data_IF_927863273908
#
_entry.id   IF_927863273908
#
_cell.length_a   1.000
_cell.length_b   1.000
_cell.length_c   1.000
_cell.angle_alpha   90.00
_cell.angle_beta   90.00
_cell.angle_gamma   90.00
#
_symmetry.space_group_name_H-M   'P 1'
#
loop_
_entity.id
_entity.type
_entity.pdbx_description
1 polymer ?
#
# COMPACT_ATOMS: atom_id res chain seq x y z
N UNK A 1 -0.13 -12.26 -16.01
CA UNK A 1 0.94 -12.46 -15.34
C UNK A 1 1.88 -11.23 -14.97
N UNK A 2 0.85 -10.79 -14.06
CA UNK A 2 2.18 -9.35 -13.61
C UNK A 2 2.46 -10.08 -12.35
N UNK A 3 4.20 -10.69 -12.33
CA UNK A 3 4.47 -10.94 -11.72
C UNK A 3 5.00 -9.75 -11.21
N UNK A 4 5.31 -9.26 -10.11
CA UNK A 4 6.15 -7.84 -9.54
C UNK A 4 6.79 -8.00 -10.28
N UNK A 5 7.64 -7.50 -11.26
CA UNK A 5 8.93 -6.70 -11.89
C UNK A 5 10.03 -6.71 -10.51
N UNK A 6 10.89 -8.17 -10.61
CA UNK A 6 11.84 -8.03 -9.50
C UNK A 6 12.86 -7.07 -9.99
N UNK A 7 12.80 -6.64 -10.63
CA UNK A 7 13.80 -5.43 -11.19
C UNK A 7 13.59 -4.14 -9.70
N UNK A 8 12.45 -4.42 -9.61
CA UNK A 8 11.93 -2.66 -8.62
C UNK A 8 12.45 -3.27 -7.13
N UNK A 9 12.03 -4.60 -6.71
CA UNK A 9 13.06 -4.87 -5.57
C UNK A 9 14.05 -5.00 -5.58
N UNK A 10 14.42 -5.68 -6.61
CA UNK A 10 16.11 -5.63 -6.83
C UNK A 10 16.94 -4.63 -6.86
N UNK A 11 16.26 -3.17 -7.19
CA UNK A 11 16.70 -1.96 -7.23
C UNK A 11 16.62 -1.52 -5.91
N UNK A 12 15.80 -1.78 -4.86
CA UNK A 12 15.62 -1.69 -3.68
C UNK A 12 17.02 -1.95 -2.89
N UNK A 13 16.97 -2.94 -2.76
CA UNK A 13 17.66 -4.09 -2.02
C UNK A 13 18.95 -3.54 -2.89
N UNK A 14 19.28 -3.48 -3.82
CA UNK A 14 20.86 -3.49 -4.11
C UNK A 14 21.08 -1.74 -3.47
N UNK A 15 19.95 -0.63 -4.05
CA UNK A 15 20.45 0.44 -3.35
C UNK A 15 20.63 0.54 -1.78
N UNK A 16 19.72 -0.23 -1.06
CA UNK A 16 20.08 -0.64 0.40
C UNK A 16 21.75 -0.91 0.54
N UNK A 17 22.28 -2.21 -0.18
CA UNK A 17 23.26 -2.62 0.06
C UNK A 17 24.33 -1.84 -0.42
N UNK A 18 23.73 -1.02 -1.55
CA UNK A 18 25.46 -0.10 -2.01
C UNK A 18 25.42 1.01 -1.07
N UNK A 19 24.48 1.41 -0.63
CA UNK A 19 24.73 2.44 0.60
C UNK A 19 25.26 1.59 1.98
N UNK A 20 24.96 0.97 2.23
CA UNK A 20 25.75 0.21 3.61
C UNK A 20 27.15 -0.30 2.75
N UNK A 21 27.47 -0.11 1.86
CA UNK A 21 28.81 -0.66 1.31
C UNK A 21 29.70 1.22 1.14
N UNK A 22 29.33 1.90 0.74
CA UNK A 22 29.23 3.39 0.66
C UNK A 22 29.82 3.90 2.36
N UNK A 23 29.67 3.73 2.96
CA UNK A 23 29.74 4.58 4.24
C UNK A 23 30.57 4.00 5.22
N UNK A 24 30.55 2.68 5.08
CA UNK A 24 31.17 1.73 6.69
C UNK A 24 30.19 2.00 7.91
N UNK A 25 29.02 2.56 7.82
CA UNK A 25 28.23 3.22 8.67
C UNK A 25 27.88 1.50 9.54
N UNK A 26 27.53 1.72 10.59
CA UNK A 26 27.44 0.11 10.93
C UNK A 26 25.53 0.47 10.84
N UNK A 27 24.81 -0.13 10.42
CA UNK A 27 23.16 0.09 10.36
C UNK A 27 22.84 -0.38 11.86
N UNK A 28 22.90 0.70 12.51
CA UNK A 28 21.77 0.23 13.81
C UNK A 28 20.84 -0.38 13.42
N UNK A 29 20.38 -1.51 14.79
CA UNK A 29 18.97 -1.86 14.54
C UNK A 29 18.27 -0.49 14.90
N UNK A 30 17.09 -0.31 14.01
CA UNK A 30 16.14 0.48 14.33
C UNK A 30 15.19 0.42 15.68
N UNK A 31 15.37 1.36 16.79
CA UNK A 31 14.70 1.19 17.83
C UNK A 31 13.37 0.42 17.74
N UNK A 32 13.33 -0.04 18.94
CA UNK A 32 11.95 -1.22 19.29
C UNK A 32 10.71 -0.21 19.09
N UNK A 33 10.61 0.57 19.77
CA UNK A 33 9.59 1.73 19.36
C UNK A 33 9.10 2.40 18.20
N UNK A 34 10.32 2.62 17.05
CA UNK A 34 10.38 2.94 15.53
C UNK A 34 9.79 1.94 15.17
N UNK A 35 10.16 0.68 15.57
CA UNK A 35 9.73 -0.40 14.59
C UNK A 35 8.16 -1.03 15.13
N UNK A 36 7.79 -0.68 16.31
CA UNK A 36 6.18 -0.83 16.81
C UNK A 36 5.40 0.09 16.00
N UNK A 37 5.60 1.18 16.14
CA UNK A 37 5.08 2.67 15.25
C UNK A 37 4.93 2.10 13.91
N UNK A 38 5.91 1.55 13.28
CA UNK A 38 5.80 1.29 11.54
C UNK A 38 4.91 0.15 11.61
N UNK A 39 4.85 -1.17 12.31
CA UNK A 39 4.17 -2.22 12.13
C UNK A 39 2.94 -1.38 12.18
N UNK A 40 2.57 -0.58 13.33
CA UNK A 40 1.03 -0.05 13.62
C UNK A 40 0.74 0.56 12.58
N UNK A 41 1.71 1.70 12.03
CA UNK A 41 0.86 2.18 10.80
C UNK A 41 0.91 1.65 9.67
N UNK A 42 1.98 0.30 8.99
CA UNK A 42 1.24 -0.33 7.81
C UNK A 42 -0.16 -0.95 8.14
N UNK A 43 0.19 -1.50 9.52
CA UNK A 43 -1.21 -2.06 9.61
C UNK A 43 -2.65 -1.46 9.40
N UNK A 44 -2.80 -0.18 10.24
CA UNK A 44 -3.68 0.81 9.79
C UNK A 44 -4.09 1.11 8.25
N UNK A 45 -2.30 1.21 7.50
CA UNK A 45 -2.70 1.50 6.20
C UNK A 45 -3.52 -0.08 5.18
N UNK A 46 -2.92 -1.12 5.61
CA UNK A 46 -3.55 -2.22 5.33
C UNK A 46 -5.09 -2.82 5.26
N UNK A 47 -5.46 -2.21 6.71
CA UNK A 47 -6.62 -2.15 7.14
C UNK A 47 -7.74 -1.55 6.26
N UNK A 48 -7.33 0.26 6.07
CA UNK A 48 -7.68 0.69 5.16
C UNK A 48 -7.93 0.28 3.71
N UNK A 49 -6.98 0.01 3.22
CA UNK A 49 -6.90 -0.81 1.86
C UNK A 49 -7.71 -1.75 1.60
N UNK A 50 -7.82 -2.73 2.66
CA UNK A 50 -8.96 -4.00 2.83
C UNK A 50 -10.42 -3.62 2.82
N UNK A 51 -10.24 -2.05 3.42
CA UNK A 51 -11.80 -2.30 3.34
C UNK A 51 -12.17 -0.86 1.99
N UNK A 52 -11.65 -0.51 1.31
CA UNK A 52 -11.46 0.38 0.44
C UNK A 52 -11.98 -1.12 -0.73
N UNK A 53 -10.91 -1.89 -0.41
CA UNK A 53 -10.83 -2.73 -1.54
C UNK A 53 -12.03 -4.19 -1.49
N UNK A 54 -12.04 -4.40 -0.67
CA UNK A 54 -12.33 -6.00 -0.84
C UNK A 54 -13.85 -5.67 0.33
N UNK A 55 -13.97 -4.62 0.74
CA UNK A 55 -15.48 -4.43 1.35
C UNK A 55 -16.49 -3.02 0.66
N UNK A 56 -15.04 -3.05 -0.79
CA UNK A 56 -15.89 -1.62 -1.26
C UNK A 56 -16.98 0.09 -0.97
N UNK A 57 -15.68 -0.44 -0.04
CA UNK A 57 -15.85 1.80 -0.05
C UNK A 57 -15.61 2.45 -0.58
N UNK A 58 -15.85 3.58 -0.73
CA UNK A 58 -15.84 4.62 -1.33
C UNK A 58 -14.31 5.45 -1.15
N UNK A 59 -13.69 6.03 -2.33
CA UNK A 59 -12.71 7.25 -1.73
C UNK A 59 -13.19 8.09 -1.40
N UNK A 60 -12.27 9.08 -0.70
CA UNK A 60 -10.91 8.53 -0.69
C UNK A 60 -10.65 7.72 0.42
N UNK A 61 -9.76 7.11 0.07
CA UNK A 61 -8.92 6.34 1.45
C UNK A 61 -8.35 7.23 2.39
N UNK A 62 -8.38 7.06 3.84
CA UNK A 62 -7.86 7.48 5.49
C UNK A 62 -7.08 6.79 5.46
N UNK A 63 -5.80 7.17 5.47
CA UNK A 63 -4.92 6.60 5.91
C UNK A 63 -4.35 7.78 7.16
N UNK A 64 -3.98 6.70 8.55
CA UNK A 64 -3.46 7.75 9.34
C UNK A 64 -2.44 6.81 10.28
N UNK A 65 -1.29 7.54 10.38
CA UNK A 65 -0.02 7.25 10.92
C UNK A 65 -0.09 7.28 12.18
N UNK A 66 0.75 6.56 13.41
CA UNK A 66 0.41 6.21 14.82
C UNK A 66 0.58 7.59 15.59
N UNK A 67 1.17 8.81 14.73
CA UNK A 67 2.05 9.89 15.05
C UNK A 67 0.84 11.28 14.71
N UNK A 68 -0.25 10.76 14.64
CA UNK A 68 -1.51 11.52 14.26
C UNK A 68 -1.60 12.06 13.10
N UNK A 69 -0.46 12.04 11.94
CA UNK A 69 -0.72 12.46 10.52
C UNK A 69 -1.82 11.70 9.72
N UNK A 70 -2.70 12.34 9.80
CA UNK A 70 -3.90 11.78 8.94
C UNK A 70 -3.72 12.26 7.12
N UNK A 71 -4.06 11.48 6.67
CA UNK A 71 -4.21 12.14 4.92
C UNK A 71 -5.41 11.41 4.38
N UNK A 72 -5.56 11.72 3.29
CA UNK A 72 -6.75 11.15 2.31
C UNK A 72 -6.35 11.18 0.94
N UNK A 73 -6.20 10.05 0.87
CA UNK A 73 -5.43 9.13 -0.43
C UNK A 73 -6.75 9.25 -1.79
N UNK A 74 -6.60 9.84 -2.83
CA UNK A 74 -7.36 10.40 -4.06
C UNK A 74 -6.91 9.46 -5.14
N UNK A 75 -7.46 8.08 -5.37
CA UNK A 75 -6.39 7.81 -6.47
C UNK A 75 -6.23 8.08 -7.84
N UNK A 76 -5.64 7.83 -8.38
CA UNK A 76 -5.05 8.56 -9.83
C UNK A 76 -4.90 10.28 -9.79
N UNK A 77 -4.73 10.89 -9.36
CA UNK A 77 -4.51 12.63 -9.16
C UNK A 77 -2.98 12.93 -9.38
N UNK A 78 -2.35 12.35 -10.06
CA UNK A 78 -0.65 12.60 -10.24
C UNK A 78 -0.35 13.58 -11.31
N UNK A 79 -1.83 14.77 -11.83
CA UNK A 79 -1.67 15.87 -12.39
C UNK A 79 -0.57 16.69 -11.46
N UNK A 80 0.28 16.58 -12.52
CA UNK A 80 1.83 17.49 -12.01
C UNK A 80 1.33 19.05 -12.88
N UNK A 81 0.27 19.84 -12.29
CA UNK A 81 -0.19 21.00 -13.01
C UNK A 81 1.45 21.97 -13.36
N UNK A 82 1.79 21.42 -14.16
CA UNK A 82 2.97 22.02 -14.44
C UNK A 82 2.78 23.60 -14.59
N UNK A 83 3.54 24.39 -13.66
CA UNK A 83 3.47 25.54 -13.42
C UNK A 83 5.11 26.18 -14.09
N UNK A 84 5.06 26.97 -14.99
CA UNK A 84 5.88 27.70 -15.02
C UNK A 84 6.88 28.78 -13.43
N UNK A 85 5.69 28.93 -12.56
CA UNK A 85 5.77 29.63 -11.65
C UNK A 85 5.33 29.25 -10.22
N UNK A 86 4.27 28.44 -10.18
CA UNK A 86 3.94 27.36 -8.94
C UNK A 86 3.62 25.93 -8.89
N UNK A 87 4.40 24.44 -8.45
CA UNK A 87 4.06 23.43 -8.94
C UNK A 87 2.83 23.05 -7.24
N UNK A 88 2.17 22.88 -8.37
CA UNK A 88 0.38 22.54 -7.59
C UNK A 88 0.33 21.11 -7.59
N UNK A 89 0.68 20.34 -6.94
CA UNK A 89 0.01 19.02 -6.84
C UNK A 89 -1.32 18.62 -6.61
N UNK A 90 -2.43 18.19 -7.69
CA UNK A 90 -3.68 18.30 -6.67
C UNK A 90 -3.75 17.16 -5.41
N UNK A 91 -3.15 15.94 -5.62
CA UNK A 91 -2.94 14.96 -4.47
C UNK A 91 -2.99 15.58 -3.53
N UNK A 92 -1.83 16.38 -3.19
CA UNK A 92 -1.16 16.71 -2.11
C UNK A 92 -1.97 17.66 -1.27
N UNK A 93 -2.91 18.60 -2.46
CA UNK A 93 -4.27 19.66 -1.59
C UNK A 93 -5.26 18.61 -0.97
N UNK A 94 -5.91 17.62 -2.12
CA UNK A 94 -6.83 16.79 -1.35
C UNK A 94 -6.42 15.97 -0.90
N UNK A 95 -5.30 15.94 -0.29
CA UNK A 95 -5.30 14.60 0.61
C UNK A 95 -5.38 15.51 2.42
N UNK A 96 -5.65 16.03 2.38
CA UNK A 96 -5.70 17.50 3.76
C UNK A 96 -7.30 17.10 3.82
N UNK A 97 -8.32 16.84 2.71
CA UNK A 97 -9.96 16.89 2.86
C UNK A 97 -10.69 15.60 2.65
N UNK A 98 -11.52 15.01 3.44
CA UNK A 98 -12.50 13.44 4.12
C UNK A 98 -13.26 14.13 2.07
N UNK A 99 -13.02 14.84 1.62
CA UNK A 99 -14.37 15.65 0.81
C UNK A 99 -13.53 16.66 -0.33
N UNK A 100 -13.75 16.44 -1.52
CA UNK A 100 -13.40 17.26 -2.37
C UNK A 100 -13.76 18.79 -2.49
N UNK A 101 -12.96 19.65 -1.71
CA UNK A 101 -13.75 21.13 -1.37
C UNK A 101 -14.34 21.80 -2.32
N UNK A 102 -15.24 22.53 -2.24
CA UNK A 102 -16.03 23.37 -3.43
C UNK A 102 -15.46 24.32 -4.17
N UNK A 103 -15.38 24.54 -5.05
CA UNK A 103 -14.28 25.11 -6.34
C UNK A 103 -14.19 26.50 -5.17
N UNK A 104 -14.87 27.17 -4.88
CA UNK A 104 -14.90 28.53 -4.19
C UNK A 104 -13.61 28.90 -3.03
N UNK A 105 -13.98 27.24 -2.46
CA UNK A 105 -12.68 27.13 -1.11
C UNK A 105 -11.27 26.81 -1.63
N UNK A 106 -11.22 26.23 -2.87
CA UNK A 106 -9.98 25.78 -3.56
C UNK A 106 -9.67 27.21 -4.39
N UNK A 107 -10.09 28.00 -4.62
CA UNK A 107 -9.80 29.85 -5.26
C UNK A 107 -9.76 30.63 -3.90
N UNK A 108 -10.07 30.65 -2.83
CA UNK A 108 -9.59 31.07 -1.78
C UNK A 108 -8.12 30.87 -1.06
N UNK A 109 -7.87 29.43 -0.99
CA UNK A 109 -6.66 28.57 -0.53
C UNK A 109 -5.51 29.03 -1.48
N UNK A 110 -5.87 29.31 -2.65
CA UNK A 110 -5.38 29.99 -3.39
C UNK A 110 -4.64 30.97 -4.22
N UNK A 111 -5.49 32.03 -3.37
CA UNK A 111 -5.34 33.27 -3.70
C UNK A 111 -5.47 33.42 -5.25
N UNK A 112 -6.07 33.18 -5.75
CA UNK A 112 -6.33 33.47 -7.34
C UNK A 112 -7.55 34.60 -7.65
N UNK A 113 -6.82 35.83 -8.49
CA UNK A 113 -7.66 36.42 -8.48
C UNK A 113 -8.79 36.24 -9.57
N UNK A 114 -10.20 36.99 -9.73
CA UNK A 114 -11.04 36.10 -10.17
C UNK A 114 -10.52 36.31 -11.82
N UNK A 115 -9.82 37.25 -12.17
CA UNK A 115 -9.28 37.57 -14.06
C UNK A 115 -8.73 36.40 -14.03
N UNK A 116 -7.73 35.73 -13.32
CA UNK A 116 -6.64 34.83 -13.44
C UNK A 116 -6.95 33.78 -14.44
N UNK A 117 -6.17 33.48 -15.42
CA UNK A 117 -5.91 32.72 -16.39
C UNK A 117 -6.04 30.92 -16.09
N UNK A 118 -5.14 31.05 -14.66
CA UNK A 118 -5.06 29.57 -14.06
C UNK A 118 -6.52 29.65 -13.52
N UNK A 119 -7.65 29.96 -13.34
CA UNK A 119 -8.96 29.98 -12.67
C UNK A 119 -9.62 29.19 -13.34
N UNK A 120 -9.25 29.24 -14.91
CA UNK A 120 -10.60 27.99 -15.54
C UNK A 120 -9.65 26.91 -15.36
N UNK A 121 -7.66 26.73 -15.47
CA UNK A 121 -7.35 25.52 -15.63
C UNK A 121 -8.15 25.01 -14.37
N UNK A 122 -8.00 25.41 -12.95
CA UNK A 122 -8.12 24.86 -11.75
C UNK A 122 -9.57 24.75 -11.35
N UNK A 123 -10.41 24.98 -12.26
CA UNK A 123 -12.15 24.66 -12.58
C UNK A 123 -12.12 23.50 -13.60
N UNK A 124 -11.22 24.05 -14.49
CA UNK A 124 -10.94 21.83 -15.29
C UNK A 124 -10.63 20.78 -14.42
N UNK A 125 -9.45 21.08 -13.78
CA UNK A 125 -9.11 20.31 -12.54
C UNK A 125 -9.50 19.55 -11.31
N UNK A 126 -10.89 20.99 -10.67
CA UNK A 126 -11.86 20.40 -10.42
C UNK A 126 -12.91 19.44 -10.53
N UNK A 127 -13.71 19.95 -11.93
CA UNK A 127 -14.31 19.07 -12.61
C UNK A 127 -14.15 17.55 -12.89
N UNK A 128 -12.78 17.74 -13.39
CA UNK A 128 -11.91 16.36 -13.31
C UNK A 128 -11.77 15.41 -12.26
N UNK A 129 -11.18 16.23 -11.25
CA UNK A 129 -11.04 15.41 -10.03
C UNK A 129 -12.43 14.61 -9.29
N UNK A 130 -13.52 15.61 -9.57
CA UNK A 130 -14.90 14.84 -9.17
C UNK A 130 -15.21 13.76 -10.12
N UNK A 131 -15.33 14.11 -11.51
CA UNK A 131 -15.66 12.93 -12.16
C UNK A 131 -14.65 11.71 -11.92
N UNK A 132 -13.29 11.75 -12.07
CA UNK A 132 -12.44 10.70 -11.51
C UNK A 132 -12.68 10.04 -10.22
N UNK A 133 -13.10 10.74 -9.22
CA UNK A 133 -13.58 10.11 -8.25
C UNK A 133 -15.00 9.38 -8.22
N UNK A 134 -15.88 10.36 -8.80
CA UNK A 134 -17.50 9.38 -9.29
C UNK A 134 -17.04 7.82 -9.93
N UNK A 135 -16.45 8.24 -10.87
CA UNK A 135 -16.31 7.06 -12.03
C UNK A 135 -15.42 5.84 -11.11
N UNK A 136 -14.09 6.36 -10.03
CA UNK A 136 -13.57 4.89 -9.45
C UNK A 136 -15.01 4.24 -8.15
N UNK A 137 -15.61 5.18 -7.55
CA UNK A 137 -16.36 4.81 -6.60
C UNK A 137 -17.73 4.10 -7.19
N UNK A 138 -18.02 4.13 -8.54
CA UNK A 138 -19.12 3.22 -9.51
C UNK A 138 -18.09 2.14 -9.66
N UNK A 139 -17.51 1.98 -10.31
CA UNK A 139 -16.61 1.07 -11.00
C UNK A 139 -15.49 0.60 -9.86
N UNK A 140 -16.90 -0.53 -8.97
CA UNK A 140 -15.93 -1.27 -7.81
C UNK A 140 -14.43 -2.21 -8.47
N UNK A 141 -14.21 -2.24 -9.49
CA UNK A 141 -13.09 -2.81 -10.39
C UNK A 141 -11.97 -2.23 -10.89
N UNK A 142 -12.03 -1.10 -10.51
CA UNK A 142 -11.35 0.14 -11.65
C UNK A 142 -10.21 0.00 -11.61
N UNK A 143 -9.13 -0.10 -12.56
CA UNK A 143 -7.97 -0.49 -12.44
C UNK A 143 -7.05 0.33 -11.31
N UNK A 144 -7.37 1.80 -10.35
CA UNK A 144 -6.92 2.48 -9.47
C UNK A 144 -7.04 1.83 -8.57
N UNK A 145 -8.24 0.99 -8.12
CA UNK A 145 -8.56 0.13 -7.24
C UNK A 145 -7.61 -1.23 -7.25
N UNK A 146 -7.34 -1.88 -8.29
CA UNK A 146 -6.12 -2.88 -8.55
C UNK A 146 -4.93 -2.60 -8.22
N UNK A 147 -4.47 -1.38 -8.76
CA UNK A 147 -2.99 -1.00 -8.31
C UNK A 147 -3.17 -0.54 -6.34
N UNK A 148 -4.34 -0.14 -6.10
CA UNK A 148 -4.07 -0.06 -4.89
C UNK A 148 -4.10 -1.34 -3.51
N UNK A 149 -4.97 -2.90 -4.34
CA UNK A 149 -5.12 -3.89 -3.86
C UNK A 149 -3.27 -3.95 -3.80
N UNK A 150 -2.42 -3.72 -5.05
CA UNK A 150 -1.34 -4.73 -5.24
C UNK A 150 -0.39 -4.05 -3.98
N UNK A 151 -0.30 -2.52 -3.88
CA UNK A 151 0.09 -2.15 -2.53
C UNK A 151 -0.53 -3.19 -1.00
N UNK A 152 -1.56 -2.90 -1.30
CA UNK A 152 -2.37 -3.39 -0.30
C UNK A 152 -1.34 -5.07 -0.15
N UNK A 153 -1.64 -5.61 -1.09
CA UNK A 153 -0.42 -7.30 -0.92
C UNK A 153 1.25 -6.92 -0.56
N UNK A 154 1.95 -6.11 -0.56
CA UNK A 154 2.93 -5.69 -0.81
C UNK A 154 3.14 -5.42 1.23
N UNK A 155 2.44 -4.78 1.56
CA UNK A 155 1.97 -4.25 3.07
C UNK A 155 1.60 -5.29 3.78
N UNK A 156 0.79 -6.41 3.40
CA UNK A 156 0.47 -7.37 3.68
C UNK A 156 1.69 -8.23 3.99
N UNK A 157 2.18 -8.95 2.71
CA UNK A 157 3.90 -9.57 2.74
C UNK A 157 5.03 -8.67 3.71
N UNK A 158 5.05 -7.36 3.70
CA UNK A 158 5.75 -6.60 4.93
C UNK A 158 5.36 -7.03 6.37
N UNK A 159 4.14 -7.07 6.89
CA UNK A 159 3.31 -7.56 8.29
C UNK A 159 3.18 -8.97 8.66
N UNK A 160 3.04 -9.46 7.36
CA UNK A 160 3.79 -11.00 7.52
C UNK A 160 5.21 -11.09 8.27
N UNK A 161 6.37 -10.55 7.46
CA UNK A 161 7.49 -10.58 7.56
C UNK A 161 8.11 -10.29 8.88
N UNK A 162 7.49 -9.30 9.30
CA UNK A 162 7.32 -8.38 10.51
C UNK A 162 6.88 -9.38 11.72
N UNK A 163 5.73 -10.07 11.60
CA UNK A 163 5.37 -11.58 12.74
C UNK A 163 6.21 -12.61 12.75
N UNK A 164 7.00 -12.87 11.59
CA UNK A 164 7.02 -14.50 11.50
C UNK A 164 8.75 -14.25 11.48
N UNK A 165 9.59 -12.95 11.56
CA UNK A 165 10.48 -12.68 11.11
C UNK A 165 11.03 -14.22 10.00
N UNK A 166 10.05 -14.57 9.08
CA UNK A 166 10.81 -14.46 7.71
C UNK A 166 11.48 -13.74 6.88
N UNK A 167 12.40 -14.18 6.01
CA UNK A 167 13.04 -13.56 4.79
C UNK A 167 12.17 -13.04 4.02
N UNK A 168 12.26 -12.02 3.01
CA UNK A 168 11.36 -12.08 1.89
C UNK A 168 11.65 -12.80 0.96
N UNK A 169 12.64 -13.55 0.71
CA UNK A 169 12.89 -14.80 -0.56
C UNK A 169 11.63 -16.00 -0.23
N UNK A 170 11.71 -15.82 1.35
CA UNK A 170 10.62 -17.42 1.81
C UNK A 170 9.10 -16.38 1.75
N UNK A 171 8.88 -15.37 2.48
CA UNK A 171 7.29 -14.98 2.00
C UNK A 171 6.90 -14.88 0.31
N UNK A 172 8.24 -14.51 -0.16
CA UNK A 172 7.09 -14.53 -1.74
C UNK A 172 7.42 -15.79 -2.33
N UNK A 173 7.90 -17.00 -1.94
CA UNK A 173 7.97 -18.32 -2.68
C UNK A 173 6.68 -18.98 -1.46
N UNK A 174 5.85 -18.17 -0.69
CA UNK A 174 4.78 -18.78 -0.02
C UNK A 174 3.69 -19.47 -0.63
N UNK A 175 3.27 -20.77 -1.06
CA UNK A 175 2.22 -21.18 -1.79
C UNK A 175 1.28 -21.81 -0.89
N UNK A 176 0.11 -21.43 -1.68
CA UNK A 176 -1.02 -22.05 -0.91
C UNK A 176 -1.27 -23.17 -1.35
N UNK A 177 -0.80 -24.10 -2.02
CA UNK A 177 -0.99 -25.52 -2.14
C UNK A 177 -0.20 -26.39 -1.79
N UNK A 178 0.71 -25.73 -1.33
CA UNK A 178 2.09 -26.24 -0.69
C UNK A 178 2.07 -25.65 0.93
N UNK A 179 1.24 -24.60 1.20
CA UNK A 179 0.97 -24.33 2.51
C UNK A 179 0.10 -24.90 3.59
N UNK A 180 0.75 -25.68 4.32
CA UNK A 180 0.05 -26.16 5.67
C UNK A 180 -0.41 -25.21 6.62
N UNK A 181 -1.46 -25.15 7.33
CA UNK A 181 -2.12 -24.06 8.27
C UNK A 181 -2.01 -25.37 9.66
N UNK A 182 -0.88 -25.26 10.36
CA UNK A 182 -1.50 -25.93 11.70
C UNK A 182 -1.18 -25.18 12.45
N UNK A 183 -2.05 -25.75 13.96
CA UNK A 183 -2.45 -25.09 14.95
C UNK A 183 -1.35 -25.22 15.41
N UNK A 184 -0.96 -24.30 16.55
CA UNK A 184 0.23 -24.27 17.80
C UNK A 184 -0.66 -24.14 19.23
N UNK A 185 0.04 -24.34 19.96
CA UNK A 185 -0.71 -23.64 21.76
C UNK A 185 -0.12 -21.98 21.48
N UNK A 186 0.49 -21.28 21.10
CA UNK A 186 0.29 -19.99 20.96
C UNK A 186 -0.29 -18.62 19.18
N UNK A 187 -0.52 -19.59 18.41
CA UNK A 187 -1.29 -19.04 17.38
C UNK A 187 -0.97 -20.37 16.15
N UNK A 188 -0.55 -19.98 14.72
CA UNK A 188 -0.50 -20.97 13.57
C UNK A 188 0.76 -20.76 13.48
N UNK A 189 1.09 -22.23 12.88
CA UNK A 189 2.48 -22.63 12.03
C UNK A 189 2.07 -22.78 10.65
N UNK A 190 3.27 -22.15 9.62
CA UNK A 190 3.00 -22.46 8.13
C UNK A 190 4.08 -23.49 7.78
N UNK A 191 3.70 -24.10 6.63
CA UNK A 191 4.87 -25.00 6.39
C UNK A 191 5.28 -24.54 5.17
N UNK A 192 6.24 -24.26 4.71
CA UNK A 192 6.47 -23.87 3.21
C UNK A 192 7.81 -24.21 2.75
N UNK A 193 8.29 -24.22 1.44
CA UNK A 193 9.45 -24.91 0.61
C UNK A 193 10.53 -23.69 0.68
N UNK A 194 11.74 -23.96 1.01
CA UNK A 194 12.92 -23.06 1.06
C UNK A 194 13.55 -23.41 -0.38
N UNK A 195 13.55 -23.03 -2.03
CA UNK A 195 14.35 -23.69 -2.81
C UNK A 195 15.84 -23.56 -2.33
N UNK A 196 16.11 -22.22 -2.19
CA UNK A 196 17.87 -22.07 -2.23
C UNK A 196 18.76 -23.27 -1.00
N UNK A 197 17.84 -23.95 -0.10
CA UNK A 197 18.19 -24.13 1.31
C UNK A 197 18.28 -25.71 1.00
N UNK A 198 18.17 -26.33 -0.43
CA UNK A 198 18.39 -28.16 -1.13
C UNK A 198 16.96 -28.43 -0.73
N UNK A 199 15.86 -27.75 -0.83
CA UNK A 199 14.58 -28.12 -0.39
C UNK A 199 14.31 -28.18 0.80
N UNK A 200 14.84 -27.70 1.86
CA UNK A 200 14.38 -27.53 3.17
C UNK A 200 13.29 -26.79 3.89
N UNK A 201 12.23 -27.79 3.93
CA UNK A 201 10.97 -26.98 5.17
C UNK A 201 11.31 -26.17 6.06
N UNK A 202 10.88 -24.79 5.93
CA UNK A 202 10.48 -23.90 6.63
C UNK A 202 9.58 -23.70 7.19
N UNK A 203 8.99 -23.32 8.48
CA UNK A 203 7.57 -23.06 8.99
C UNK A 203 7.78 -22.01 10.19
N UNK A 204 7.35 -20.73 8.70
CA UNK A 204 7.10 -19.46 9.67
C UNK A 204 5.93 -19.57 10.22
N UNK A 205 5.49 -19.33 12.17
CA UNK A 205 4.78 -19.00 12.66
C UNK A 205 4.60 -17.52 13.37
N UNK A 206 3.21 -17.13 13.29
CA UNK A 206 2.78 -16.47 14.25
C UNK A 206 1.58 -16.13 15.05
N UNK A 207 1.54 -15.55 16.12
CA UNK A 207 0.54 -15.54 17.21
C UNK A 207 -0.99 -15.08 17.03
N UNK A 208 -1.63 -16.08 17.50
CA UNK A 208 -2.94 -15.52 17.12
C UNK A 208 -3.63 -14.41 16.84
N UNK A 209 -2.99 -13.32 16.90
CA UNK A 209 -3.49 -11.69 17.38
C UNK A 209 -3.13 -11.47 15.83
N UNK A 210 -2.02 -11.96 14.75
CA UNK A 210 -2.21 -11.74 13.69
C UNK A 210 -3.19 -12.82 12.70
N UNK A 211 -3.72 -13.68 12.89
CA UNK A 211 -4.21 -14.36 12.10
C UNK A 211 -5.52 -13.48 11.55
N UNK A 212 -6.21 -12.75 11.83
CA UNK A 212 -7.52 -11.98 11.59
C UNK A 212 -6.70 -11.05 10.12
N UNK A 213 -5.53 -10.59 10.48
CA UNK A 213 -4.89 -10.08 9.69
C UNK A 213 -4.55 -10.77 8.39
N UNK A 214 -3.48 -11.84 8.58
CA UNK A 214 -3.55 -12.98 7.26
C UNK A 214 -4.44 -13.47 6.67
N UNK A 215 -5.75 -13.66 7.37
CA UNK A 215 -6.99 -13.74 6.78
C UNK A 215 -7.67 -12.85 5.57
N UNK A 216 -7.37 -11.35 5.95
CA UNK A 216 -7.61 -10.54 5.37
C UNK A 216 -6.63 -10.33 4.06
N UNK A 217 -5.39 -10.55 4.15
CA UNK A 217 -4.39 -10.53 3.22
C UNK A 217 -4.94 -11.83 2.00
N UNK A 218 -5.51 -12.93 2.69
CA UNK A 218 -5.87 -13.79 1.77
C UNK A 218 -7.02 -13.42 1.05
N UNK A 219 -7.87 -12.53 1.58
CA UNK A 219 -9.25 -12.02 0.81
C UNK A 219 -8.80 -11.22 -0.26
N UNK A 220 -7.70 -9.83 0.41
CA UNK A 220 -7.22 -9.25 -0.61
C UNK A 220 -6.75 -10.00 -1.87
N UNK A 221 -5.91 -10.83 -1.36
CA UNK A 221 -5.47 -11.83 -2.67
C UNK A 221 -6.36 -12.32 -3.65
N UNK A 222 -7.18 -12.84 -3.13
CA UNK A 222 -8.73 -13.16 -4.08
C UNK A 222 -9.15 -12.08 -4.64
N UNK A 223 -9.32 -11.00 -4.30
CA UNK A 223 -9.84 -10.27 -4.84
C UNK A 223 -9.08 -9.37 -5.80
N UNK A 224 -7.85 -9.44 -5.69
CA UNK A 224 -6.59 -8.81 -6.76
C UNK A 224 -7.02 -10.08 -7.80
N UNK A 225 -6.28 -11.31 -7.62
CA UNK A 225 -5.90 -12.28 -8.85
C UNK A 225 -7.44 -12.33 -9.23
N UNK A 226 -8.80 -12.27 -8.85
CA UNK A 226 -10.32 -12.63 -9.37
C UNK A 226 -10.04 -14.64 -10.20
N UNK A 227 -9.99 -14.01 -11.63
CA UNK A 227 -10.35 -16.14 -12.04
C UNK A 227 -8.49 -16.55 -13.00
N UNK A 228 -7.23 -15.48 -12.45
CA UNK A 228 -6.30 -16.29 -12.63
C UNK A 228 -5.75 -16.96 -11.73
N UNK A 229 -4.78 -18.45 -12.62
CA UNK A 229 -4.29 -19.12 -11.67
C UNK A 229 -3.01 -18.89 -10.97
N UNK A 230 -3.03 -18.60 -9.96
CA UNK A 230 -2.37 -18.20 -8.89
C UNK A 230 -1.51 -18.46 -7.61
N UNK A 231 -0.67 -19.48 -7.53
CA UNK A 231 -0.58 -20.31 -6.67
C UNK A 231 0.85 -19.24 -5.39
N UNK A 232 0.98 -18.39 -5.55
CA UNK A 232 1.59 -17.53 -4.42
C UNK A 232 0.71 -16.78 -3.90
N UNK A 233 1.04 -16.76 -2.48
CA UNK A 233 0.35 -15.69 -1.32
C UNK A 233 0.66 -14.57 -1.32
N UNK A 234 1.83 -14.57 -1.70
CA UNK A 234 2.41 -12.90 -1.94
C UNK A 234 2.26 -12.20 -3.69
#
# INVERSE_FOLDING_TARGET
>A
AYVFDCHEVDIITQAVQAQSQRYDVPILPVAEQDHQKTYATLQNVFLEIYRIIVKEYDFPAHFQSVDDDDFYFYSGFHHQVEKKYIQFDMQTYLSKYAVVPAFSKMLADFELAENSKYRKRLRENHNEALHKLQQRNEDKRHEERKRLASYGLVIGMLLFIAQTGANLDTAQQLQLDTMKVLPTTQGRRLSGTKSRAGGKTIYPEFGGQFEPIFRKILELRVWYIQAERCDFVF
#
